data_IF_115152163826
#
_entry.id   IF_115152163826
#
_cell.length_a   1.000
_cell.length_b   1.000
_cell.length_c   1.000
_cell.angle_alpha   90.00
_cell.angle_beta   90.00
_cell.angle_gamma   90.00
#
_symmetry.space_group_name_H-M   'P 1'
#
loop_
_entity.id
_entity.type
_entity.pdbx_description
1 polymer ?
#
# COMPACT_ATOMS: atom_id res chain seq x y z
N UNK A 1 21.46 5.72 -8.60
CA UNK A 1 20.47 5.16 -8.16
C UNK A 1 20.09 5.23 -6.39
N UNK A 2 18.63 5.35 -6.07
CA UNK A 2 19.11 5.07 -4.69
C UNK A 2 19.14 3.52 -4.42
N UNK A 3 19.59 3.23 -3.42
CA UNK A 3 19.26 1.94 -2.61
C UNK A 3 17.74 1.60 -2.41
N UNK A 4 17.66 -0.04 -2.39
CA UNK A 4 16.53 -0.34 -2.66
C UNK A 4 15.24 -0.18 -1.10
N UNK A 5 15.94 -0.38 -0.20
CA UNK A 5 15.46 -0.02 1.18
C UNK A 5 15.21 1.52 1.48
N UNK A 6 16.06 2.47 0.95
CA UNK A 6 15.68 3.89 0.83
C UNK A 6 14.35 4.37 -0.23
N UNK A 7 13.81 3.31 -1.45
CA UNK A 7 12.66 3.24 -2.35
C UNK A 7 11.62 2.76 -1.54
N UNK A 8 11.61 1.58 -1.00
CA UNK A 8 10.93 0.50 -0.21
C UNK A 8 10.16 2.28 1.01
N UNK A 9 11.25 3.02 2.07
CA UNK A 9 10.81 3.49 3.05
C UNK A 9 10.37 4.65 2.42
N UNK A 10 10.53 5.48 1.36
CA UNK A 10 9.77 6.48 0.49
C UNK A 10 8.66 5.88 -0.60
N UNK A 11 8.48 5.04 -0.38
CA UNK A 11 6.69 4.57 -0.32
C UNK A 11 6.06 4.52 0.38
N UNK A 12 6.71 4.16 1.01
CA UNK A 12 5.81 3.28 2.53
C UNK A 12 5.57 5.27 3.53
N UNK A 13 6.08 6.08 3.42
CA UNK A 13 6.20 6.86 3.97
C UNK A 13 5.27 7.85 3.08
N UNK A 14 4.93 7.85 1.96
CA UNK A 14 4.33 8.36 1.22
C UNK A 14 2.61 7.85 1.29
N UNK A 15 2.80 6.40 0.92
CA UNK A 15 1.21 5.92 1.60
C UNK A 15 0.62 6.18 2.77
N UNK A 16 1.67 5.88 3.85
CA UNK A 16 0.80 6.06 5.42
C UNK A 16 0.63 7.84 4.96
N UNK A 17 0.84 8.57 4.75
CA UNK A 17 0.89 10.12 4.42
C UNK A 17 -0.08 10.04 4.01
N UNK A 18 -0.73 9.66 2.61
CA UNK A 18 -1.74 9.72 2.05
C UNK A 18 -3.22 9.38 2.54
N UNK A 19 -3.02 7.94 3.28
CA UNK A 19 -4.20 7.76 3.48
C UNK A 19 -4.16 8.14 5.27
N UNK A 20 -3.72 9.38 5.67
CA UNK A 20 -3.94 9.57 6.79
C UNK A 20 -3.47 8.87 8.18
N UNK A 21 -2.36 7.77 8.03
CA UNK A 21 -2.61 6.48 8.60
C UNK A 21 -1.80 7.79 10.06
N UNK A 22 -2.35 7.47 11.60
CA UNK A 22 -1.78 7.46 12.42
C UNK A 22 -0.75 7.09 12.83
N UNK A 23 0.18 7.64 13.16
CA UNK A 23 1.37 7.17 13.95
C UNK A 23 1.71 5.86 14.50
N UNK A 24 0.70 6.11 15.53
CA UNK A 24 0.69 4.56 16.83
C UNK A 24 0.30 3.21 15.16
N UNK A 25 -0.10 3.22 14.63
CA UNK A 25 -0.75 2.55 13.97
C UNK A 25 0.14 2.04 12.48
N UNK A 26 1.47 2.86 12.39
CA UNK A 26 2.41 2.40 11.41
C UNK A 26 2.94 0.72 10.91
N UNK A 27 2.95 0.36 12.55
CA UNK A 27 3.48 -1.02 12.67
C UNK A 27 3.11 -2.02 12.10
N UNK A 28 1.69 -1.47 11.73
CA UNK A 28 0.42 -2.60 11.16
C UNK A 28 0.59 -2.86 9.09
N UNK A 29 1.72 -1.90 8.80
CA UNK A 29 1.97 -1.94 7.54
C UNK A 29 3.29 -2.56 7.29
N UNK A 30 3.55 -2.95 6.05
CA UNK A 30 5.16 -3.56 5.46
C UNK A 30 4.60 -3.79 4.10
N UNK A 31 6.12 -3.87 3.73
CA UNK A 31 6.43 -3.89 2.02
C UNK A 31 6.27 -5.56 1.90
N UNK A 32 5.81 -6.06 1.20
CA UNK A 32 5.19 -7.78 0.65
C UNK A 32 5.97 -7.73 -0.40
N UNK A 33 6.62 -6.87 -1.49
CA UNK A 33 7.28 -7.19 -2.79
C UNK A 33 7.33 -5.72 -3.20
N UNK A 34 8.59 -6.06 -4.19
CA UNK A 34 9.64 -5.05 -4.87
C UNK A 34 9.94 -5.66 -5.91
N UNK A 35 9.25 -4.45 -7.16
CA UNK A 35 10.00 -4.43 -8.96
C UNK A 35 10.64 -3.72 -9.09
N UNK A 36 11.76 -3.91 -9.73
CA UNK A 36 12.35 -2.67 -10.51
C UNK A 36 12.15 -3.41 -12.07
N UNK A 37 11.91 -2.32 -12.52
CA UNK A 37 11.49 -2.38 -13.93
C UNK A 37 12.82 -1.86 -14.83
N UNK A 38 13.28 -1.73 -16.08
CA UNK A 38 14.41 -1.60 -16.78
C UNK A 38 14.10 0.12 -17.03
N UNK A 39 13.54 0.35 -16.68
CA UNK A 39 13.31 2.49 -16.78
C UNK A 39 13.84 2.85 -15.21
N UNK A 40 14.61 1.66 -14.34
CA UNK A 40 14.59 2.58 -13.06
C UNK A 40 13.23 2.82 -12.02
N UNK A 41 11.90 2.20 -13.17
CA UNK A 41 11.06 2.80 -12.07
C UNK A 41 10.89 1.44 -10.82
N UNK A 42 10.66 1.32 -9.86
CA UNK A 42 10.19 0.75 -8.77
C UNK A 42 8.78 0.60 -8.40
N UNK A 43 8.15 -0.34 -8.59
CA UNK A 43 6.92 -0.96 -8.00
C UNK A 43 7.33 -1.55 -6.81
N UNK A 44 6.34 -0.83 -5.74
CA UNK A 44 6.64 -1.77 -4.34
C UNK A 44 5.29 -1.66 -3.73
N UNK A 45 5.19 -2.72 -3.21
CA UNK A 45 3.56 -3.58 -2.99
C UNK A 45 3.42 -3.21 -1.34
N UNK A 46 2.65 -2.97 -1.25
CA UNK A 46 2.76 -2.41 0.70
C UNK A 46 1.12 -3.40 0.75
N UNK A 47 1.09 -3.76 2.45
CA UNK A 47 -0.07 -4.53 2.88
C UNK A 47 0.15 -4.11 4.41
N UNK A 48 -1.17 -4.33 4.97
CA UNK A 48 -1.43 -4.52 6.10
C UNK A 48 -1.07 -5.81 6.63
N UNK A 49 -0.35 -6.17 7.81
CA UNK A 49 -0.05 -7.15 8.56
C UNK A 49 -1.42 -8.16 8.62
N UNK A 50 -1.72 -9.33 7.85
CA UNK A 50 -2.37 -10.32 8.36
C UNK A 50 -3.50 -10.12 6.89
N UNK A 51 -3.16 -9.21 6.19
CA UNK A 51 -4.36 -8.96 4.66
C UNK A 51 -3.87 -9.66 3.70
N UNK A 52 -3.45 -11.03 3.69
CA UNK A 52 -3.33 -11.40 2.74
C UNK A 52 -4.04 -11.58 1.00
N UNK A 53 -3.05 -11.24 0.06
CA UNK A 53 -3.59 -10.94 -1.12
C UNK A 53 -4.27 -9.31 -1.49
N UNK A 54 -4.22 -8.29 -0.03
CA UNK A 54 -4.54 -7.30 0.08
C UNK A 54 -3.68 -6.02 -0.16
N UNK A 55 -3.21 -5.64 -1.16
CA UNK A 55 -1.88 -4.22 -1.03
C UNK A 55 -2.08 -3.28 -2.00
N UNK A 56 -1.29 -2.32 -1.42
CA UNK A 56 -1.31 -1.31 -2.44
C UNK A 56 0.09 -0.98 -3.35
N UNK A 57 -0.22 -0.62 -4.44
CA UNK A 57 1.00 -0.32 -5.51
C UNK A 57 1.52 0.90 -5.26
N UNK A 58 2.51 1.10 -4.90
CA UNK A 58 3.70 2.50 -5.13
C UNK A 58 4.65 2.93 -5.92
N UNK A 59 4.27 3.57 -7.14
CA UNK A 59 5.69 4.02 -8.20
C UNK A 59 6.67 4.46 -7.25
N UNK A 60 7.82 4.46 -7.73
CA UNK A 60 8.88 5.62 -7.36
C UNK A 60 9.79 5.63 -8.36
N UNK A 61 10.53 6.30 -8.50
CA UNK A 61 11.59 6.66 -9.66
C UNK A 61 13.06 5.92 -8.48
N UNK A 62 13.19 5.26 -9.22
CA UNK A 62 14.89 4.56 -8.33
C UNK A 62 16.18 5.73 -8.44
N UNK A 63 16.34 7.00 -9.24
CA UNK A 63 17.32 7.66 -9.53
C UNK A 63 16.82 8.62 -8.90
N UNK A 64 15.96 9.81 -8.75
CA UNK A 64 15.17 10.72 -7.93
C UNK A 64 14.63 10.32 -6.60
N UNK A 65 13.91 9.28 -6.52
CA UNK A 65 13.25 9.18 -5.04
C UNK A 65 11.68 9.53 -5.26
N UNK A 66 11.33 10.39 -6.57
CA UNK A 66 10.07 10.86 -6.29
C UNK A 66 9.32 9.87 -6.76
N UNK A 67 7.96 9.88 -6.20
CA UNK A 67 6.80 9.34 -6.59
C UNK A 67 6.19 9.52 -8.03
N UNK A 68 6.09 8.57 -8.86
CA UNK A 68 5.86 8.61 -10.15
C UNK A 68 4.15 8.65 -10.37
N UNK A 69 3.18 8.25 -9.34
CA UNK A 69 2.09 7.76 -9.36
C UNK A 69 1.04 7.87 -8.22
N UNK A 70 0.17 8.31 -8.05
CA UNK A 70 -0.71 7.99 -6.80
C UNK A 70 -0.80 6.57 -6.52
N UNK A 71 -0.85 5.94 -5.21
CA UNK A 71 -1.12 4.70 -5.11
C UNK A 71 -2.54 4.05 -5.84
N UNK A 72 -2.26 2.49 -6.34
CA UNK A 72 -3.25 2.07 -6.68
C UNK A 72 -3.01 0.68 -5.61
N UNK A 73 -4.99 0.33 -5.35
CA UNK A 73 -5.19 -0.14 -4.28
C UNK A 73 -5.54 -1.72 -5.25
N UNK A 74 -4.88 -2.63 -4.81
CA UNK A 74 -4.57 -4.15 -5.41
C UNK A 74 -5.29 -5.34 -4.63
N UNK A 75 -6.25 -6.18 -5.20
CA UNK A 75 -6.82 -7.68 -4.43
C UNK A 75 -6.52 -8.34 -5.63
N UNK A 76 -5.84 -9.64 -4.93
CA UNK A 76 -6.20 -10.99 -5.73
C UNK A 76 -7.35 -12.12 -5.21
N UNK A 77 -8.20 -11.30 -3.96
CA UNK A 77 -9.12 -11.81 -3.22
C UNK A 77 -10.36 -11.51 -4.08
N UNK A 78 -10.78 -12.67 -4.49
CA UNK A 78 -12.55 -12.53 -5.06
C UNK A 78 -13.45 -12.39 -3.81
N UNK A 79 -13.22 -12.39 -2.65
CA UNK A 79 -14.39 -12.19 -1.95
C UNK A 79 -14.09 -10.99 -1.15
N UNK A 80 -13.76 -9.61 -1.75
CA UNK A 80 -14.00 -8.06 -1.89
C UNK A 80 -15.15 -8.24 -1.81
N UNK A 81 -16.31 -8.32 -2.00
CA UNK A 81 -17.77 -8.40 -2.10
C UNK A 81 -18.25 -8.37 -1.07
N UNK A 82 -17.10 -8.59 0.23
CA UNK A 82 -18.37 -8.43 1.79
C UNK A 82 -17.61 -7.60 2.73
N UNK A 83 -18.22 -6.86 3.21
CA UNK A 83 -17.45 -5.70 4.04
C UNK A 83 -16.70 -6.61 5.34
N UNK A 84 -15.68 -6.14 5.74
CA UNK A 84 -14.57 -7.03 6.26
C UNK A 84 -14.46 -6.10 7.73
N UNK A 85 -14.94 -6.84 8.56
CA UNK A 85 -14.69 -6.70 10.14
C UNK A 85 -13.40 -7.38 10.45
N UNK A 86 -12.19 -6.71 10.29
CA UNK A 86 -10.92 -7.52 10.92
C UNK A 86 -10.56 -6.89 11.98
N UNK A 87 -11.11 -7.71 13.19
CA UNK A 87 -11.28 -7.72 14.58
C UNK A 87 -9.88 -6.92 15.30
N UNK A 88 -8.67 -7.29 14.92
CA UNK A 88 -7.12 -6.64 14.86
C UNK A 88 -7.43 -5.29 14.55
N UNK A 89 -7.63 -4.84 13.55
CA UNK A 89 -7.49 -3.78 13.09
C UNK A 89 -7.66 -2.17 14.10
N UNK A 90 -8.28 -1.27 14.43
CA UNK A 90 -8.41 -0.35 14.36
C UNK A 90 -10.10 0.21 13.91
N UNK A 91 -11.05 0.58 14.25
CA UNK A 91 -12.42 1.00 12.98
C UNK A 91 -12.03 1.36 12.49
N UNK A 92 -11.04 2.63 12.11
CA UNK A 92 -10.90 3.28 11.19
C UNK A 92 -10.20 3.11 9.93
N UNK A 93 -9.51 1.86 10.32
CA UNK A 93 -9.01 1.26 9.31
C UNK A 93 -9.68 0.20 8.43
N UNK A 94 -10.46 -0.12 8.74
CA UNK A 94 -11.71 -1.03 8.64
C UNK A 94 -12.92 -0.20 7.70
N UNK A 95 -12.79 0.68 8.17
CA UNK A 95 -13.43 2.10 7.39
C UNK A 95 -12.47 2.32 6.27
N UNK A 96 -11.53 2.60 6.14
CA UNK A 96 -10.77 2.94 5.06
C UNK A 96 -10.21 1.74 4.03
N UNK A 97 -10.55 0.67 4.40
CA UNK A 97 -10.71 -0.51 3.63
C UNK A 97 -11.85 -0.72 2.67
N UNK A 98 -12.93 -0.82 3.79
CA UNK A 98 -14.32 -0.73 3.47
C UNK A 98 -14.55 0.48 1.71
N UNK A 99 -14.43 1.34 2.71
CA UNK A 99 -13.97 2.44 1.59
C UNK A 99 -13.56 2.38 0.05
N UNK A 100 -12.21 1.69 0.58
CA UNK A 100 -11.62 1.62 -0.85
C UNK A 100 -11.80 0.32 -1.51
N UNK A 101 -12.24 -0.61 -1.07
CA UNK A 101 -13.00 -1.91 -1.73
C UNK A 101 -14.48 -1.35 -2.57
N UNK A 102 -15.58 -0.90 -2.11
CA UNK A 102 -16.68 -0.36 -2.18
C UNK A 102 -16.38 0.34 -3.94
N UNK A 103 -14.90 1.07 -4.08
CA UNK A 103 -15.26 1.69 -5.18
C UNK A 103 -14.47 0.81 -6.23
N UNK A 104 -14.29 -0.29 -6.39
CA UNK A 104 -13.66 -1.41 -7.44
C UNK A 104 -15.02 -1.75 -8.33
N UNK A 105 -15.98 -1.48 -7.63
CA UNK A 105 -17.43 -1.43 -8.48
C UNK A 105 -17.68 -0.07 -9.95
N UNK A 106 -16.70 -0.41 -10.68
CA UNK A 106 -17.04 0.73 -11.71
C UNK A 106 -16.11 0.34 -12.89
#
# INVERSE_FOLDING_TARGET
MLEQTTIEQIALNYLLSNLEIHPEHRHLFEVVGTTCFDNNEWMINISIVGLVGKYWNVFVDGTTGKTLADWEFNTDCQDFNETHQYLYLPDYLNQLLDRLTAKVFR
#
